data_IF_822643310888
#
_entry.id   IF_822643310888
#
_cell.length_a   1.000
_cell.length_b   1.000
_cell.length_c   1.000
_cell.angle_alpha   90.00
_cell.angle_beta   90.00
_cell.angle_gamma   90.00
#
_symmetry.space_group_name_H-M   'P 1'
#
loop_
_entity.id
_entity.type
_entity.pdbx_description
1 polymer ?
#
# COMPACT_ATOMS: atom_id res chain seq x y z
N UNK A 1 10.47 -15.20 9.06
CA UNK A 1 11.19 -14.08 8.56
C UNK A 1 10.19 -13.09 7.26
N UNK A 2 10.26 -14.47 6.53
CA UNK A 2 9.81 -13.93 5.16
C UNK A 2 8.75 -12.90 4.71
N UNK A 3 7.43 -13.26 5.59
CA UNK A 3 6.26 -11.94 5.18
C UNK A 3 6.45 -10.05 5.45
N UNK A 4 7.47 -10.59 6.61
CA UNK A 4 7.66 -8.98 7.17
C UNK A 4 9.07 -8.12 5.96
N UNK A 5 9.73 -9.21 5.59
CA UNK A 5 10.76 -8.66 4.67
C UNK A 5 10.03 -8.45 3.66
N UNK A 6 9.22 -9.13 2.61
CA UNK A 6 8.73 -9.32 1.74
C UNK A 6 7.83 -8.09 1.86
N UNK A 7 6.87 -8.26 2.72
CA UNK A 7 5.96 -6.39 2.82
C UNK A 7 7.00 -5.46 2.98
N UNK A 8 8.08 -5.05 3.12
CA UNK A 8 8.95 -4.33 3.47
C UNK A 8 9.68 -4.13 1.72
N UNK A 9 9.70 -5.12 1.41
CA UNK A 9 10.35 -5.09 -0.39
C UNK A 9 9.50 -4.42 -1.20
N UNK A 10 7.88 -5.19 -0.71
CA UNK A 10 6.88 -4.78 -1.70
C UNK A 10 6.25 -3.21 -1.34
N UNK A 11 6.72 -2.71 -0.42
CA UNK A 11 6.74 -1.04 0.12
C UNK A 11 7.42 -0.24 -0.18
N UNK A 12 8.69 -0.99 -0.60
CA UNK A 12 10.03 -0.10 -0.94
C UNK A 12 9.72 0.01 -2.88
N UNK A 13 9.71 -0.98 -3.54
CA UNK A 13 9.31 -1.28 -4.56
C UNK A 13 8.34 0.05 -5.02
N UNK A 14 7.12 0.03 -4.16
CA UNK A 14 5.64 0.57 -4.36
C UNK A 14 6.24 2.41 -4.42
N UNK A 15 7.11 2.17 -3.42
CA UNK A 15 7.41 3.94 -2.94
C UNK A 15 7.98 4.49 -4.51
N UNK A 16 8.95 3.41 -4.25
CA UNK A 16 10.00 3.78 -5.81
C UNK A 16 9.23 3.73 -7.09
N UNK A 17 8.03 3.37 -6.99
CA UNK A 17 7.43 3.45 -8.58
C UNK A 17 5.88 4.54 -8.29
N UNK A 18 5.98 5.02 -7.29
CA UNK A 18 4.85 5.94 -7.16
C UNK A 18 5.71 7.24 -7.43
N UNK A 19 7.30 7.67 -7.75
CA UNK A 19 7.77 8.39 -8.26
C UNK A 19 7.40 8.63 -9.87
N UNK A 20 7.33 7.30 -10.49
CA UNK A 20 7.32 7.50 -12.21
C UNK A 20 6.09 7.90 -12.65
N UNK A 21 5.61 8.97 -13.15
CA UNK A 21 4.64 8.96 -13.95
C UNK A 21 3.41 8.01 -15.02
N UNK A 22 2.35 7.91 -14.50
CA UNK A 22 1.88 6.55 -15.59
C UNK A 22 2.17 5.54 -14.96
N UNK A 23 2.93 4.79 -14.71
CA UNK A 23 2.85 3.58 -13.80
C UNK A 23 2.29 4.17 -12.11
N UNK A 24 2.81 4.85 -11.62
CA UNK A 24 2.19 5.05 -10.68
C UNK A 24 0.54 4.71 -9.92
N UNK A 25 0.02 4.16 -10.63
CA UNK A 25 -1.82 3.35 -10.58
C UNK A 25 -1.47 1.77 -10.70
N UNK A 26 -0.31 1.28 -10.65
CA UNK A 26 -0.11 0.20 -10.92
C UNK A 26 1.26 -0.37 -9.67
N UNK A 27 1.71 0.55 -9.52
CA UNK A 27 2.98 0.76 -8.09
C UNK A 27 2.58 -0.34 -7.30
N UNK A 28 1.09 -0.66 -6.73
CA UNK A 28 1.06 -1.45 -5.62
C UNK A 28 1.07 -2.95 -5.92
N UNK A 29 0.03 -2.97 -7.27
CA UNK A 29 0.24 -4.44 -7.76
C UNK A 29 1.58 -4.81 -7.88
N UNK A 30 2.75 -3.96 -8.73
CA UNK A 30 4.30 -4.32 -9.21
C UNK A 30 4.75 -4.81 -7.35
N UNK A 31 4.77 -3.70 -6.52
CA UNK A 31 5.53 -3.81 -5.24
C UNK A 31 4.86 -5.16 -4.46
N UNK A 32 3.45 -5.05 -4.39
CA UNK A 32 2.80 -6.46 -3.60
C UNK A 32 3.85 -7.74 -4.28
N UNK A 33 3.57 -7.52 -5.96
CA UNK A 33 4.44 -8.99 -6.66
C UNK A 33 5.43 -9.09 -6.13
N UNK A 34 6.43 -8.15 -6.50
CA UNK A 34 7.77 -8.33 -6.05
C UNK A 34 7.93 -8.58 -4.58
N UNK A 35 7.29 -8.21 -3.32
CA UNK A 35 7.42 -8.49 -2.11
C UNK A 35 7.03 -10.03 -1.80
N UNK A 36 6.13 -10.26 -2.42
CA UNK A 36 5.62 -12.03 -2.17
C UNK A 36 6.64 -12.54 -2.74
N UNK A 37 6.73 -12.63 -4.53
CA UNK A 37 7.75 -14.04 -5.19
C UNK A 37 8.91 -13.89 -4.79
N UNK A 38 9.51 -12.43 -3.96
CA UNK A 38 11.24 -12.58 -3.37
C UNK A 38 10.98 -13.41 -1.99
N UNK A 39 10.21 -13.64 -1.13
CA UNK A 39 10.35 -13.83 -0.10
C UNK A 39 9.04 -14.98 0.33
N UNK A 40 7.82 -15.11 -0.48
CA UNK A 40 7.07 -16.48 0.25
C UNK A 40 6.77 -17.37 -1.25
N UNK A 41 6.29 -18.64 -1.07
CA UNK A 41 6.15 -19.68 -2.02
C UNK A 41 4.95 -20.08 -2.13
N UNK A 42 3.56 -19.60 -1.94
CA UNK A 42 2.43 -19.77 -1.03
C UNK A 42 1.51 -18.54 -1.78
N UNK A 43 0.55 -18.67 -1.84
CA UNK A 43 -0.97 -17.84 -2.47
C UNK A 43 -1.16 -17.06 -1.24
N UNK A 44 -1.39 -18.14 0.18
CA UNK A 44 -1.87 -17.97 1.27
C UNK A 44 -1.00 -17.00 2.13
N UNK A 45 0.59 -17.09 2.05
CA UNK A 45 1.59 -16.41 2.48
C UNK A 45 1.79 -14.87 1.68
N UNK A 46 1.44 -14.84 0.39
CA UNK A 46 0.81 -13.82 -0.42
C UNK A 46 0.19 -13.00 0.20
N UNK A 47 -0.91 -13.50 0.46
CA UNK A 47 -2.09 -12.63 0.82
C UNK A 47 -1.88 -11.80 2.29
N UNK A 48 -0.98 -12.83 2.91
CA UNK A 48 0.09 -11.70 4.46
C UNK A 48 -0.06 -11.00 4.19
N UNK A 49 1.34 -11.31 3.23
CA UNK A 49 2.31 -10.10 3.03
C UNK A 49 1.74 -8.78 2.36
N UNK A 50 0.84 -9.06 1.31
CA UNK A 50 0.24 -7.76 0.90
C UNK A 50 -0.97 -7.10 1.66
N UNK A 51 -0.97 -8.13 2.78
CA UNK A 51 -2.01 -7.69 4.20
C UNK A 51 -0.93 -6.43 5.02
N UNK A 52 0.21 -7.18 5.38
CA UNK A 52 1.11 -6.88 5.76
C UNK A 52 1.48 -5.09 5.50
N UNK A 53 1.54 -5.60 4.13
CA UNK A 53 2.32 -3.92 3.09
C UNK A 53 1.23 -2.92 3.47
N UNK A 54 0.22 -3.42 3.11
CA UNK A 54 -1.18 -2.41 3.36
C UNK A 54 -1.28 -1.91 4.85
N UNK A 55 -1.25 -2.39 5.82
CA UNK A 55 -1.02 -1.89 6.89
C UNK A 55 -0.15 -1.01 7.47
N UNK A 56 1.34 -1.56 6.86
CA UNK A 56 2.40 -0.79 6.61
C UNK A 56 2.28 0.68 6.08
N UNK A 57 1.72 0.81 4.84
CA UNK A 57 1.23 1.93 4.09
C UNK A 57 0.14 2.85 5.17
N UNK A 58 -0.74 2.22 5.40
CA UNK A 58 -1.77 2.49 6.21
C UNK A 58 -1.97 3.33 7.57
N UNK A 59 -0.97 3.01 8.46
CA UNK A 59 -0.30 3.51 9.59
C UNK A 59 0.38 4.82 9.65
N UNK A 60 1.42 5.24 8.86
CA UNK A 60 1.84 6.36 8.49
C UNK A 60 0.82 7.55 8.02
N UNK A 61 0.16 7.23 7.06
CA UNK A 61 -0.80 8.32 6.20
C UNK A 61 -1.99 8.45 6.76
N UNK A 62 -2.67 7.74 8.08
CA UNK A 62 -3.44 7.88 9.33
C UNK A 62 -3.00 9.25 9.78
N UNK A 63 -1.32 8.89 10.20
CA UNK A 63 -0.88 10.24 11.22
C UNK A 63 -0.65 11.36 10.85
N UNK A 64 -0.35 10.98 9.14
CA UNK A 64 -0.28 12.37 8.65
C UNK A 64 -1.50 13.34 8.27
N UNK A 65 -2.58 12.11 7.79
CA UNK A 65 -3.98 13.22 7.83
C UNK A 65 -4.36 13.89 9.03
N UNK A 66 -4.27 12.95 10.23
CA UNK A 66 -4.62 13.65 11.43
C UNK A 66 -3.48 14.60 11.94
N UNK A 67 -2.41 14.74 11.80
CA UNK A 67 -1.50 15.94 11.55
C UNK A 67 -2.25 16.75 11.13
N UNK A 68 -2.48 16.57 9.46
CA UNK A 68 -2.33 17.76 8.87
C UNK A 68 -4.16 18.25 9.20
N UNK A 69 -4.95 17.75 9.83
CA UNK A 69 -6.13 18.41 10.19
C UNK A 69 -5.98 19.17 11.51
N UNK A 70 -5.46 18.71 11.92
CA UNK A 70 -5.44 19.51 13.24
C UNK A 70 -4.42 20.90 13.32
N UNK A 71 -3.85 21.45 12.11
CA UNK A 71 -3.74 22.64 11.50
C UNK A 71 -4.54 23.31 11.23
N UNK A 72 -5.86 22.88 11.01
CA UNK A 72 -6.95 23.57 10.07
C UNK A 72 -7.82 23.51 11.11
N UNK A 73 -8.53 24.67 11.28
CA UNK A 73 -9.48 25.31 12.67
C UNK A 73 -10.44 26.46 11.84
N UNK A 74 -10.32 26.65 10.85
CA UNK A 74 -11.49 27.28 9.88
C UNK A 74 -12.64 26.42 9.19
N UNK A 75 -13.90 27.15 8.93
CA UNK A 75 -14.85 26.20 8.46
C UNK A 75 -14.37 25.59 7.00
N UNK A 76 -13.85 26.48 6.44
CA UNK A 76 -13.44 26.25 4.71
C UNK A 76 -12.46 24.83 4.95
N UNK A 77 -11.20 25.15 5.82
CA UNK A 77 -10.14 24.08 5.68
C UNK A 77 -10.90 22.72 6.32
N UNK A 78 -11.90 22.57 7.10
CA UNK A 78 -12.46 21.57 7.50
C UNK A 78 -12.89 20.58 6.44
N UNK A 79 -14.14 21.60 5.38
CA UNK A 79 -14.50 21.05 4.22
C UNK A 79 -12.86 20.50 3.24
N UNK A 80 -11.99 21.15 3.22
CA UNK A 80 -10.55 20.73 2.14
C UNK A 80 -10.50 19.12 3.30
N UNK A 81 -10.32 19.72 4.38
CA UNK A 81 -9.57 18.36 4.93
C UNK A 81 -10.49 17.16 5.15
N UNK A 82 -11.66 17.34 5.12
CA UNK A 82 -13.18 15.94 4.70
C UNK A 82 -12.77 15.28 3.50
N UNK A 83 -12.71 16.29 2.26
CA UNK A 83 -12.60 15.78 1.30
C UNK A 83 -11.48 15.05 1.19
N UNK A 84 -10.10 15.65 1.50
CA UNK A 84 -8.92 15.35 1.15
C UNK A 84 -8.93 13.33 2.33
N UNK A 85 -9.39 13.54 3.17
CA UNK A 85 -9.61 12.12 3.81
C UNK A 85 -10.24 11.08 3.46
N UNK A 86 -11.11 11.82 2.39
CA UNK A 86 -12.07 11.14 1.34
C UNK A 86 -11.48 10.08 0.47
N UNK A 87 -10.66 11.09 -0.58
CA UNK A 87 -9.40 10.60 -1.43
C UNK A 87 -8.47 9.71 -0.76
N UNK A 88 -7.96 10.16 0.85
CA UNK A 88 -6.94 9.53 1.22
C UNK A 88 -7.74 7.82 1.04
N UNK A 89 -9.04 7.48 1.66
CA UNK A 89 -9.34 6.07 1.74
C UNK A 89 -9.36 5.65 0.80
N UNK A 90 -9.58 6.08 -0.61
CA UNK A 90 -10.15 5.60 -1.96
C UNK A 90 -8.99 5.28 -1.92
N UNK A 91 -7.68 5.86 -2.46
CA UNK A 91 -6.26 5.42 -2.31
C UNK A 91 -5.83 4.54 -1.53
N UNK A 92 -6.22 4.05 -0.74
CA UNK A 92 -5.85 3.13 0.45
C UNK A 92 -6.60 2.01 0.17
N UNK A 93 -7.69 1.73 -0.45
CA UNK A 93 -8.55 1.18 -1.26
C UNK A 93 -7.75 0.91 -2.08
N UNK A 94 -7.38 1.53 -3.17
CA UNK A 94 -6.96 1.23 -4.18
C UNK A 94 -5.86 0.32 -4.43
N UNK A 95 -4.50 0.82 -3.66
CA UNK A 95 -3.49 0.21 -2.99
C UNK A 95 -3.71 -1.02 -2.12
N UNK A 96 -4.14 -1.10 -1.01
CA UNK A 96 -4.63 -2.66 -0.69
C UNK A 96 -4.95 -3.32 -1.26
N UNK A 97 -6.15 -3.48 -2.06
CA UNK A 97 -7.08 -4.58 -2.88
C UNK A 97 -6.04 -4.57 -4.03
N UNK A 98 -5.09 -3.57 -4.66
CA UNK A 98 -4.13 -4.16 -5.80
C UNK A 98 -3.30 -4.56 -5.18
N UNK A 99 -2.65 -4.20 -3.97
CA UNK A 99 -1.53 -4.74 -3.75
C UNK A 99 -1.41 -6.29 -3.29
N UNK A 100 -2.33 -6.40 -2.56
CA UNK A 100 -2.98 -7.74 -2.54
C UNK A 100 -3.27 -8.58 -3.54
N UNK A 101 -3.82 -8.51 -4.25
CA UNK A 101 -3.33 -9.01 -5.86
C UNK A 101 -2.23 -9.09 -6.04
N UNK A 102 -1.44 -8.66 -6.85
CA UNK A 102 -0.02 -8.40 -6.84
C UNK A 102 0.60 -10.15 -6.15
N UNK A 103 0.66 -8.91 -4.67
CA UNK A 103 1.65 -10.29 -3.52
C UNK A 103 1.08 -11.68 -3.92
N UNK A 104 -0.82 -11.42 -3.92
CA UNK A 104 -0.98 -13.16 -4.56
C UNK A 104 -0.39 -13.94 -5.84
N UNK A 105 -0.62 -13.00 -6.37
CA UNK A 105 0.25 -13.49 -7.81
C UNK A 105 1.99 -13.83 -7.79
N UNK A 106 2.40 -13.25 -6.87
CA UNK A 106 3.93 -13.15 -6.42
C UNK A 106 4.33 -14.22 -6.01
N UNK A 107 3.35 -14.89 -4.83
CA UNK A 107 3.40 -15.79 -4.20
C UNK A 107 2.85 -17.09 -4.50
N UNK A 108 2.02 -17.36 -5.51
CA UNK A 108 1.95 -18.36 -6.29
C UNK A 108 2.75 -18.55 -7.44
N UNK A 109 3.61 -17.45 -8.44
CA UNK A 109 4.00 -17.59 -9.49
C UNK A 109 5.72 -18.35 -9.15
N UNK A 110 5.78 -17.80 -7.11
CA UNK A 110 7.41 -17.95 -6.62
C UNK A 110 7.16 -19.29 -6.38
N UNK A 111 6.03 -19.98 -6.26
CA UNK A 111 6.14 -21.65 -5.93
C UNK A 111 6.10 -23.01 -7.20
N UNK A 112 6.79 -21.69 -8.41
CA UNK A 112 6.96 -22.84 -9.98
C UNK A 112 8.55 -22.11 -9.79
#
# INVERSE_FOLDING_TARGET
MGLIKGAVIGLIVTFVLYLVPVVNMFSPFVGGFAGAYSEVRSAWDGFLVGLFMFILMVIPGFILAGFVGSLFHNSLMAIVTGIGAGVFVLIMLHTGIIGIIGAVLGGLLAHD
#
